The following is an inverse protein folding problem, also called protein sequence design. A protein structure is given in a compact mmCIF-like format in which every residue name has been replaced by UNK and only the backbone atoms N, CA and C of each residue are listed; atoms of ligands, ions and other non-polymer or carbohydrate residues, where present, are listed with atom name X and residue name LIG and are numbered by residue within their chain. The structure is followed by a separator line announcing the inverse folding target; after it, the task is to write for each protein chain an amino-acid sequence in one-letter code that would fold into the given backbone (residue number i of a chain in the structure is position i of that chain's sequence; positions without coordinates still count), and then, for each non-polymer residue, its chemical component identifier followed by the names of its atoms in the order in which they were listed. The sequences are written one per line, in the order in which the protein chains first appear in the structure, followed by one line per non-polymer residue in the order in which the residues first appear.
data_IF_212248432583
#
_entry.id   IF_212248432583
#
_cell.length_a   1.000
_cell.length_b   1.000
_cell.length_c   1.000
_cell.angle_alpha   90.00
_cell.angle_beta   90.00
_cell.angle_gamma   90.00
#
_symmetry.space_group_name_H-M   'P 1'
#
loop_
_entity.id
_entity.type
_entity.pdbx_description
1 polymer ?
#
# COMPACT_ATOMS: atom_id res chain seq x y z
N UNK A 1 3.14 5.62 13.40
CA UNK A 1 3.90 5.74 12.20
C UNK A 1 3.68 7.37 11.42
N UNK A 2 4.59 8.35 11.29
CA UNK A 2 4.83 9.26 11.01
C UNK A 2 5.28 9.67 9.09
N UNK A 3 4.66 9.37 8.27
CA UNK A 3 4.40 9.35 6.73
C UNK A 3 4.05 10.27 5.96
N UNK A 4 4.16 11.91 6.82
CA UNK A 4 4.38 13.06 6.29
C UNK A 4 5.89 12.94 5.15
N UNK A 5 5.71 13.32 3.78
CA UNK A 5 7.00 13.40 2.71
C UNK A 5 6.53 12.51 1.84
N UNK A 6 7.44 11.64 0.98
CA UNK A 6 7.60 11.14 -0.08
C UNK A 6 8.08 9.67 0.19
N UNK A 7 6.90 9.05 0.50
CA UNK A 7 6.54 7.42 0.16
C UNK A 7 7.03 7.29 -0.85
N UNK A 8 8.35 6.76 -1.59
CA UNK A 8 8.53 5.89 -3.07
C UNK A 8 7.86 4.75 -3.23
N UNK A 9 7.46 4.33 -4.42
CA UNK A 9 7.48 3.16 -4.99
C UNK A 9 8.51 2.35 -5.52
N UNK A 10 8.92 1.11 -4.68
CA UNK A 10 10.25 0.83 -5.58
C UNK A 10 9.76 -0.14 -6.75
N UNK A 11 10.75 -0.29 -7.93
CA UNK A 11 10.94 -0.50 -8.64
C UNK A 11 11.76 -2.06 -8.41
N UNK A 12 11.05 -3.38 -9.35
CA UNK A 12 11.77 -4.44 -8.69
C UNK A 12 13.44 -4.56 -10.12
N UNK A 13 14.64 -4.31 -9.62
CA UNK A 13 15.24 -4.77 -10.16
C UNK A 13 15.51 -6.43 -11.17
N UNK A 14 15.87 -6.58 -12.38
CA UNK A 14 15.95 -8.09 -12.73
C UNK A 14 17.27 -7.90 -13.32
N UNK A 15 18.04 -8.65 -13.22
CA UNK A 15 19.44 -9.68 -13.75
C UNK A 15 19.26 -10.07 -14.98
N UNK A 16 20.13 -10.60 -15.51
CA UNK A 16 20.49 -10.89 -17.60
C UNK A 16 19.86 -12.10 -17.17
N UNK A 17 19.42 -13.05 -16.17
CA UNK A 17 19.18 -14.49 -16.31
C UNK A 17 17.35 -14.10 -15.41
N UNK A 18 16.88 -12.86 -15.53
CA UNK A 18 15.63 -12.47 -15.06
C UNK A 18 15.04 -12.89 -13.79
N UNK A 19 16.12 -13.36 -13.22
CA UNK A 19 15.72 -13.24 -11.82
C UNK A 19 16.30 -11.67 -10.80
N UNK A 20 15.51 -11.76 -9.57
CA UNK A 20 15.41 -10.14 -8.88
C UNK A 20 17.44 -10.08 -8.72
N UNK A 21 17.44 -8.95 -9.04
CA UNK A 21 18.69 -7.97 -8.77
C UNK A 21 19.12 -7.54 -7.22
N UNK A 22 19.19 -8.55 -6.32
CA UNK A 22 19.07 -8.41 -4.79
C UNK A 22 20.38 -6.86 -4.42
N UNK A 23 21.69 -6.90 -5.64
CA UNK A 23 22.62 -5.88 -5.18
C UNK A 23 21.82 -4.64 -6.01
N UNK A 24 21.36 -4.67 -6.67
CA UNK A 24 20.51 -3.22 -7.81
C UNK A 24 19.60 -2.73 -6.60
N UNK A 25 18.44 -3.79 -5.69
CA UNK A 25 17.16 -3.24 -4.92
C UNK A 25 17.99 -2.60 -4.04
N UNK A 26 18.92 -3.51 -3.49
CA UNK A 26 19.37 -3.04 -2.15
C UNK A 26 20.31 -1.21 -2.57
N UNK A 27 21.15 -1.59 -3.50
CA UNK A 27 21.27 0.50 -4.00
C UNK A 27 20.93 1.46 -4.45
N UNK A 28 19.38 0.66 -5.11
CA UNK A 28 17.74 1.59 -4.84
C UNK A 28 17.54 2.19 -3.66
N UNK A 29 17.27 0.80 -2.90
CA UNK A 29 16.74 1.35 -1.74
C UNK A 29 17.62 2.56 -0.55
N UNK A 30 18.67 2.07 -0.78
CA UNK A 30 19.64 3.06 -0.05
C UNK A 30 19.77 4.69 -0.80
N UNK A 31 19.84 4.85 -1.70
CA UNK A 31 19.59 5.81 -3.02
C UNK A 31 18.29 6.56 -1.99
N UNK A 32 17.22 5.88 -2.24
CA UNK A 32 16.30 6.52 -1.66
C UNK A 32 16.11 7.04 -0.43
N UNK A 33 17.18 6.33 0.54
CA UNK A 33 16.90 6.35 1.88
C UNK A 33 17.69 7.90 2.18
N UNK A 34 19.11 7.76 1.64
CA UNK A 34 19.90 9.10 0.81
C UNK A 34 19.19 10.23 0.70
N UNK A 35 18.33 10.61 -0.03
CA UNK A 35 17.73 11.08 -0.52
C UNK A 35 16.34 11.70 0.38
N UNK A 36 16.39 10.95 1.56
CA UNK A 36 15.94 11.70 2.65
C UNK A 36 13.71 10.87 1.93
N UNK A 37 13.49 10.04 1.97
CA UNK A 37 12.35 9.27 1.60
C UNK A 37 11.80 8.99 3.69
N UNK A 38 10.46 9.14 3.32
CA UNK A 38 10.10 8.43 4.51
C UNK A 38 9.15 7.16 4.82
N UNK A 39 9.04 6.80 3.72
CA UNK A 39 8.48 4.99 3.40
C UNK A 39 9.18 4.90 2.56
N UNK A 40 8.94 3.39 1.59
CA UNK A 40 8.79 2.63 0.76
C UNK A 40 7.08 1.88 0.46
N UNK A 41 7.11 1.67 -0.37
CA UNK A 41 5.51 0.85 -1.29
C UNK A 41 6.39 0.07 -1.88
N UNK A 42 6.03 -1.38 -1.15
CA UNK A 42 7.11 -2.59 -2.23
C UNK A 42 6.20 -3.87 -1.23
N UNK A 43 5.81 -5.14 -2.28
CA UNK A 43 5.47 -5.09 -3.99
C UNK A 43 4.41 -3.36 -3.98
N UNK A 44 4.26 -3.20 -4.92
CA UNK A 44 3.37 -2.62 -5.53
C UNK A 44 3.03 -2.55 -7.55
N UNK A 45 2.35 -2.10 -8.54
CA UNK A 45 2.22 -1.90 -9.31
C UNK A 45 3.56 -1.91 -10.16
N UNK A 46 4.09 -0.70 -10.24
CA UNK A 46 5.14 -0.52 -10.25
C UNK A 46 6.14 -1.51 -10.26
N UNK A 47 6.38 -2.11 -9.10
CA UNK A 47 6.78 -3.81 -8.77
C UNK A 47 6.93 -4.73 -9.21
N UNK A 48 5.56 -4.57 -10.20
CA UNK A 48 5.49 -5.80 -11.13
C UNK A 48 4.83 -6.73 -10.29
N UNK A 49 3.92 -6.49 -9.26
CA UNK A 49 3.74 -7.51 -8.13
C UNK A 49 2.98 -9.10 -8.59
N UNK A 50 1.78 -8.20 -9.86
CA UNK A 50 0.94 -9.26 -10.22
C UNK A 50 2.35 -10.69 -10.84
N UNK A 51 3.24 -10.31 -11.52
CA UNK A 51 4.47 -11.28 -12.63
C UNK A 51 5.31 -11.83 -11.23
N UNK A 52 4.80 -11.55 -10.38
CA UNK A 52 6.20 -11.79 -9.23
C UNK A 52 5.48 -12.89 -8.58
N UNK A 53 6.34 -13.88 -8.67
CA UNK A 53 6.12 -15.28 -7.54
C UNK A 53 6.14 -14.80 -5.87
N UNK A 54 5.07 -15.67 -5.43
CA UNK A 54 5.72 -15.22 -3.85
C UNK A 54 6.60 -14.84 -3.23
N UNK A 55 7.54 -16.46 -3.48
CA UNK A 55 8.89 -15.85 -2.77
C UNK A 55 9.93 -14.95 -3.35
N UNK A 56 9.17 -13.93 -4.64
CA UNK A 56 10.09 -13.01 -5.21
C UNK A 56 9.74 -11.93 -4.39
N UNK A 57 8.06 -11.86 -3.97
CA UNK A 57 7.32 -10.79 -3.06
C UNK A 57 7.47 -11.21 -1.95
N UNK A 58 8.09 -11.77 -1.38
CA UNK A 58 8.93 -12.31 0.21
C UNK A 58 10.21 -11.27 0.12
N UNK A 59 10.84 -12.06 -0.59
CA UNK A 59 12.32 -11.81 -0.67
C UNK A 59 12.11 -10.19 -1.08
N UNK A 60 11.56 -9.24 -1.69
CA UNK A 60 11.45 -7.82 -2.06
C UNK A 60 11.37 -7.46 -0.84
N UNK A 61 9.51 -7.52 -0.08
CA UNK A 61 9.41 -7.11 1.37
C UNK A 61 10.70 -7.19 2.65
N UNK A 62 11.48 -8.26 2.56
CA UNK A 62 12.57 -9.20 3.48
C UNK A 62 13.45 -7.64 3.26
N UNK A 63 14.24 -7.51 1.75
CA UNK A 63 15.21 -6.76 2.00
C UNK A 63 15.38 -4.97 2.07
N UNK A 64 13.94 -5.04 1.64
CA UNK A 64 13.05 -3.47 2.17
C UNK A 64 13.38 -3.69 3.72
N UNK A 65 12.96 -4.27 4.50
CA UNK A 65 13.13 -4.00 5.84
C UNK A 65 14.45 -3.83 6.22
N UNK A 66 15.00 -4.51 5.94
CA UNK A 66 16.90 -5.00 6.21
C UNK A 66 17.44 -3.57 6.18
N UNK A 67 17.20 -2.83 4.92
CA UNK A 67 17.44 -1.76 4.48
C UNK A 67 17.17 -0.03 5.21
N UNK A 68 15.68 -0.53 5.44
CA UNK A 68 14.73 0.85 5.94
C UNK A 68 15.24 0.56 7.49
N UNK A 69 15.45 -0.71 8.36
CA UNK A 69 15.67 -0.54 9.65
C UNK A 69 14.58 0.15 10.57
N UNK A 70 14.72 1.17 11.13
CA UNK A 70 13.61 1.58 12.36
C UNK A 70 13.25 3.13 11.48
N UNK A 71 13.96 3.71 10.89
CA UNK A 71 13.63 5.20 10.39
C UNK A 71 13.32 5.47 8.87
N UNK A 72 12.62 4.45 8.61
CA UNK A 72 12.41 4.17 6.87
C UNK A 72 11.09 3.17 7.16
N UNK A 73 9.52 3.60 6.76
CA UNK A 73 8.05 2.94 6.91
C UNK A 73 8.21 2.54 5.39
N UNK A 74 8.13 0.74 5.42
CA UNK A 74 7.87 -0.13 4.80
C UNK A 74 6.37 -0.57 4.52
N UNK A 75 5.54 -0.22 3.68
CA UNK A 75 4.32 -0.24 3.28
C UNK A 75 4.23 -1.53 2.26
N UNK A 76 3.92 -2.77 2.48
CA UNK A 76 3.76 -3.61 2.18
C UNK A 76 2.98 -3.72 0.79
N UNK A 77 2.58 -4.22 -0.36
CA UNK A 77 1.55 -4.38 -1.10
C UNK A 77 0.94 -6.02 -0.91
N UNK A 78 -0.33 -5.71 -0.79
CA UNK A 78 -0.61 -7.10 -0.85
C UNK A 78 -1.50 -7.32 -1.33
N UNK A 79 -1.41 -6.92 -3.21
CA UNK A 79 -2.53 -7.08 -4.34
C UNK A 79 -2.39 -8.36 -4.60
N UNK A 80 -3.62 -8.66 -4.96
CA UNK A 80 -3.80 -10.20 -5.58
C UNK A 80 -4.63 -10.18 -6.58
N UNK A 81 -5.10 -11.27 -7.34
CA UNK A 81 -6.41 -11.51 -7.97
C UNK A 81 -7.73 -12.11 -6.84
N UNK A 82 -7.27 -12.93 -5.94
CA UNK A 82 -8.68 -13.04 -5.25
C UNK A 82 -8.62 -12.12 -3.77
N UNK A 83 -9.39 -12.32 -3.21
CA UNK A 83 -9.67 -12.32 -1.81
C UNK A 83 -8.78 -13.10 -0.79
N UNK A 84 -8.66 -14.46 -1.24
CA UNK A 84 -8.01 -15.16 -0.52
C UNK A 84 -6.33 -15.02 -0.80
N UNK A 85 -6.22 -14.91 -1.44
CA UNK A 85 -4.25 -14.51 -1.95
C UNK A 85 -4.15 -13.11 -1.19
N UNK A 86 -4.84 -11.93 -1.49
CA UNK A 86 -5.30 -10.77 -0.73
C UNK A 86 -4.37 -11.24 1.31
N UNK A 87 -5.03 -11.77 1.47
CA UNK A 87 -5.73 -12.00 2.76
C UNK A 87 -4.56 -12.98 3.04
N UNK A 88 -3.69 -14.13 2.50
CA UNK A 88 -2.83 -14.44 2.69
C UNK A 88 -0.94 -13.54 2.71
N UNK A 89 -0.92 -12.70 1.34
CA UNK A 89 -0.32 -12.25 1.70
C UNK A 89 -0.11 -11.28 3.21
N UNK A 90 -1.15 -10.42 2.89
CA UNK A 90 -1.43 -9.69 4.40
C UNK A 90 -0.99 -10.33 5.64
N UNK A 91 -1.52 -11.40 6.01
CA UNK A 91 -1.23 -12.16 7.08
C UNK A 91 0.48 -12.79 7.18
N UNK A 92 0.99 -13.00 6.28
CA UNK A 92 2.12 -13.29 5.86
C UNK A 92 3.46 -12.00 5.92
N UNK A 93 3.01 -10.90 5.34
CA UNK A 93 3.52 -9.63 5.25
C UNK A 93 3.78 -9.27 6.54
N UNK A 94 2.60 -9.24 7.44
CA UNK A 94 2.57 -8.27 9.06
C UNK A 94 3.49 -9.53 9.63
N UNK A 95 3.48 -10.48 9.78
CA UNK A 95 4.25 -11.74 10.25
C UNK A 95 5.71 -11.47 9.92
N UNK A 96 6.18 -10.79 8.74
CA UNK A 96 7.08 -10.48 8.38
C UNK A 96 7.88 -9.15 9.34
N UNK A 97 6.90 -8.28 9.87
CA UNK A 97 6.96 -7.00 10.53
C UNK A 97 7.06 -5.88 9.92
N UNK A 98 6.16 -5.74 8.90
CA UNK A 98 5.31 -4.76 7.99
C UNK A 98 4.20 -4.21 8.92
N UNK A 99 4.42 -2.91 9.91
CA UNK A 99 3.51 -2.14 10.28
C UNK A 99 2.11 -1.46 9.43
N UNK A 100 2.87 -1.50 8.22
CA UNK A 100 1.56 -0.99 7.58
C UNK A 100 1.27 -1.39 5.71
N UNK A 101 0.17 -1.97 5.36
CA UNK A 101 -0.13 -2.85 4.37
C UNK A 101 -0.84 -2.47 3.68
N UNK A 102 -0.41 -2.28 2.74
CA UNK A 102 -1.44 -1.45 1.27
C UNK A 102 -2.41 -2.75 0.71
N UNK A 103 -3.69 -1.94 0.67
CA UNK A 103 -4.19 -3.33 -0.17
C UNK A 103 -5.50 -2.37 -1.06
N UNK A 104 -5.60 -3.34 -2.49
CA UNK A 104 -5.75 -3.03 -3.51
C UNK A 104 -7.35 -4.11 -3.95
N UNK A 105 -8.32 -3.40 -3.69
CA UNK A 105 -9.67 -4.46 -3.40
C UNK A 105 -10.54 -3.96 -4.88
N UNK A 106 -10.82 -4.68 -5.14
CA UNK A 106 -12.05 -4.74 -6.58
C UNK A 106 -13.45 -3.86 -5.88
N UNK A 107 -13.62 -3.13 -6.28
CA UNK A 107 -15.53 -2.43 -5.69
C UNK A 107 -16.24 -2.77 -6.50
N UNK A 108 -16.38 -4.18 -5.44
CA UNK A 108 -18.21 -4.68 -6.52
C UNK A 108 -19.23 -4.06 -5.80
N UNK A 109 -19.02 -4.17 -4.62
CA UNK A 109 -20.38 -3.32 -3.55
C UNK A 109 -19.62 -3.01 -1.87
N UNK A 110 -20.36 -2.12 -1.55
CA UNK A 110 -19.77 -1.97 -0.43
C UNK A 110 -20.15 -2.61 0.60
N UNK A 111 -20.75 -3.75 0.69
CA UNK A 111 -20.89 -5.12 1.66
C UNK A 111 -19.67 -5.63 1.66
N UNK A 112 -19.63 -6.27 0.58
CA UNK A 112 -18.45 -7.15 0.65
C UNK A 112 -17.16 -6.62 0.19
N UNK A 113 -16.77 -5.26 0.54
CA UNK A 113 -15.85 -4.54 -0.04
C UNK A 113 -15.54 -4.13 1.82
N UNK A 114 -16.63 -3.95 2.38
CA UNK A 114 -16.73 -3.71 4.35
C UNK A 114 -16.00 -4.97 5.08
N UNK A 115 -16.76 -6.05 4.50
CA UNK A 115 -16.10 -7.41 5.10
C UNK A 115 -15.24 -7.80 5.01
N UNK A 116 -14.55 -7.77 3.74
CA UNK A 116 -13.10 -7.90 3.24
C UNK A 116 -12.44 -6.70 4.13
N UNK A 117 -12.09 -5.31 4.40
CA UNK A 117 -11.76 -4.83 5.12
C UNK A 117 -11.60 -5.18 6.82
N UNK A 118 -12.98 -5.27 7.04
CA UNK A 118 -13.15 -5.72 9.12
C UNK A 118 -12.27 -7.09 8.99
N UNK A 119 -12.64 -7.89 7.82
CA UNK A 119 -11.40 -9.59 8.12
C UNK A 119 -9.88 -9.17 7.93
N UNK A 120 -9.41 -7.87 7.27
CA UNK A 120 -7.87 -7.58 7.58
C UNK A 120 -8.12 -6.72 9.16
N UNK A 121 -8.67 -5.73 9.49
CA UNK A 121 -8.67 -5.12 10.40
C UNK A 121 -8.27 -5.77 11.72
N UNK A 122 -9.59 -7.56 11.58
CA UNK A 122 -9.44 -7.90 12.95
C UNK A 122 -7.81 -8.78 13.26
N UNK A 123 -6.86 -8.62 12.24
CA UNK A 123 -5.40 -9.09 12.31
C UNK A 123 -4.93 -8.14 13.23
N UNK A 124 -5.34 -7.28 13.49
CA UNK A 124 -4.70 -5.63 14.08
C UNK A 124 -3.76 -5.42 13.99
N UNK A 125 -3.31 -4.82 12.56
CA UNK A 125 -2.26 -4.16 11.58
C UNK A 125 -2.36 -3.01 12.77
N UNK A 126 -1.47 -2.05 12.60
CA UNK A 126 -0.79 -0.77 12.95
C UNK A 126 -1.55 0.19 12.17
N UNK A 127 -1.43 -0.19 10.47
CA UNK A 127 -2.09 0.50 9.39
C UNK A 127 -2.12 0.01 8.50
N UNK A 128 -3.76 0.32 7.99
CA UNK A 128 -4.54 -0.18 6.45
C UNK A 128 -4.39 1.05 5.51
N UNK A 129 -3.41 0.97 4.72
CA UNK A 129 -3.73 1.48 3.40
C UNK A 129 -4.66 1.21 2.15
N UNK A 130 -5.86 1.97 1.89
CA UNK A 130 -6.44 1.41 0.93
C UNK A 130 -6.33 2.29 0.02
N UNK A 131 -5.66 1.75 -1.41
CA UNK A 131 -5.53 2.09 -2.49
C UNK A 131 -6.90 2.28 -3.27
N UNK A 132 -7.04 3.34 -3.40
CA UNK A 132 -8.39 3.88 -4.34
C UNK A 132 -8.21 4.32 -5.49
N UNK A 133 -7.99 3.23 -6.64
CA UNK A 133 -7.44 3.33 -7.89
C UNK A 133 -8.74 3.20 -8.82
N UNK A 134 -9.12 4.18 -10.27
CA UNK A 134 -9.97 4.21 -10.69
C UNK A 134 -9.25 5.06 -11.87
N UNK A 135 -8.84 4.75 -12.91
CA UNK A 135 -8.54 5.29 -14.09
C UNK A 135 -9.04 6.41 -14.93
N UNK A 136 -11.14 5.61 -15.07
CA UNK A 136 -11.51 6.43 -15.59
C UNK A 136 -12.99 7.16 -14.96
N UNK A 137 -12.82 6.95 -13.49
CA UNK A 137 -13.75 7.47 -12.58
C UNK A 137 -13.70 8.63 -11.22
N UNK A 138 -14.27 8.43 -10.46
CA UNK A 138 -14.23 9.30 -9.06
C UNK A 138 -13.42 7.79 -8.19
N UNK A 139 -13.52 6.90 -8.12
CA UNK A 139 -13.47 5.59 -7.17
C UNK A 139 -14.10 5.12 -6.34
N UNK A 140 -13.72 4.84 -5.24
CA UNK A 140 -14.22 4.48 -3.84
C UNK A 140 -15.88 6.02 -3.93
N UNK A 141 -17.10 5.92 -3.54
CA UNK A 141 -17.93 6.44 -3.45
C UNK A 141 -17.44 7.37 -1.59
N UNK A 142 -17.49 8.68 -1.70
CA UNK A 142 -17.37 9.39 -0.82
C UNK A 142 -18.02 8.87 0.98
N UNK A 143 -19.19 8.46 0.81
CA UNK A 143 -20.12 8.41 1.82
C UNK A 143 -19.50 6.74 2.49
N UNK A 144 -19.38 6.05 1.54
CA UNK A 144 -18.55 4.64 2.10
C UNK A 144 -16.98 4.73 2.59
N UNK A 145 -16.23 5.89 1.73
CA UNK A 145 -14.94 6.27 2.36
C UNK A 145 -15.00 6.65 3.85
N UNK A 146 -16.57 7.19 4.42
CA UNK A 146 -16.83 7.64 5.14
C UNK A 146 -17.02 6.57 6.40
N UNK A 147 -17.66 5.97 5.95
CA UNK A 147 -18.20 4.48 6.83
C UNK A 147 -16.76 3.60 6.85
N UNK A 148 -16.04 3.65 5.83
CA UNK A 148 -14.75 2.71 6.21
C UNK A 148 -13.83 3.35 7.29
N UNK A 149 -13.53 4.76 7.47
CA UNK A 149 -13.28 5.68 8.33
C UNK A 149 -13.67 5.58 9.83
N UNK A 150 -15.21 5.26 9.76
CA UNK A 150 -15.56 5.36 11.16
C UNK A 150 -15.38 3.72 11.68
N UNK A 151 -15.87 3.16 11.18
CA UNK A 151 -15.63 1.66 11.41
C UNK A 151 -14.38 0.44 11.19
N UNK A 152 -13.45 1.06 10.76
CA UNK A 152 -12.06 0.62 10.71
C UNK A 152 -11.15 1.13 11.47
N UNK A 153 -10.35 1.06 12.50
CA UNK A 153 -9.54 1.01 13.29
C UNK A 153 -8.14 1.26 12.80
N UNK A 154 -7.90 0.59 11.82
CA UNK A 154 -6.66 0.65 11.30
C UNK A 154 -6.78 1.18 9.87
N UNK A 155 -7.73 1.33 8.92
CA UNK A 155 -7.57 2.37 8.00
C UNK A 155 -7.36 4.34 8.54
N UNK A 156 -5.88 3.96 8.03
CA UNK A 156 -5.17 5.40 8.20
C UNK A 156 -4.43 6.17 7.39
N UNK A 157 -4.46 5.49 6.25
CA UNK A 157 -4.47 5.95 4.99
C UNK A 157 -5.48 5.94 3.71
N UNK A 158 -5.47 6.81 2.88
CA UNK A 158 -6.25 6.51 2.13
C UNK A 158 -5.19 6.99 0.69
N UNK A 159 -4.68 5.70 -0.55
CA UNK A 159 -3.71 6.35 -1.71
C UNK A 159 -4.44 6.24 -2.48
N UNK A 160 -4.59 8.09 -3.11
CA UNK A 160 -5.77 8.34 -4.00
C UNK A 160 -5.19 8.66 -5.37
N UNK A 161 -6.13 7.63 -6.47
CA UNK A 161 -5.37 7.50 -7.99
C UNK A 161 -6.63 7.16 -8.57
N UNK A 162 -7.39 8.20 -9.01
CA UNK A 162 -8.94 8.07 -9.45
C UNK A 162 -8.70 9.44 -10.14
N UNK A 163 -9.92 10.43 -11.17
CA UNK A 163 -9.99 11.12 -11.80
C UNK A 163 -11.73 11.54 -11.55
N UNK A 164 -11.56 13.09 -11.24
CA UNK A 164 -10.13 13.78 -10.67
C UNK A 164 -9.59 13.84 -9.04
N UNK A 165 -8.36 13.60 -9.33
CA UNK A 165 -7.93 13.32 -7.72
C UNK A 165 -8.19 14.35 -7.19
N UNK A 166 -7.74 15.61 -7.91
CA UNK A 166 -8.15 17.41 -6.90
C UNK A 166 -8.93 17.23 -5.94
N UNK A 167 -10.03 16.96 -6.67
CA UNK A 167 -11.48 17.21 -6.05
C UNK A 167 -11.59 15.74 -5.11
N UNK A 168 -11.13 14.53 -4.83
CA UNK A 168 -11.26 13.68 -4.48
C UNK A 168 -10.16 13.51 -2.82
N UNK A 169 -9.27 14.27 -3.20
CA UNK A 169 -8.63 15.03 -2.14
C UNK A 169 -8.83 15.79 -1.26
N UNK A 170 -9.64 16.84 -1.91
CA UNK A 170 -10.47 17.87 -0.78
C UNK A 170 -11.90 17.46 -0.33
N UNK A 171 -12.54 16.65 -0.84
CA UNK A 171 -13.86 15.67 -0.23
C UNK A 171 -13.23 15.36 0.95
N UNK A 172 -12.24 13.85 0.48
CA UNK A 172 -12.34 13.45 1.83
C UNK A 172 -11.18 13.98 2.99
N UNK A 173 -10.55 15.35 2.75
CA UNK A 173 -10.12 15.95 3.59
C UNK A 173 -11.00 16.46 4.23
N UNK A 174 -12.41 16.96 3.75
CA UNK A 174 -13.01 17.80 4.68
C UNK A 174 -13.91 16.81 5.67
N UNK A 175 -14.38 15.43 4.75
CA UNK A 175 -14.69 14.52 5.17
C UNK A 175 -14.31 14.00 6.89
N UNK A 176 -13.27 13.68 6.62
CA UNK A 176 -12.28 13.14 7.64
C UNK A 176 -11.64 14.32 8.85
N UNK A 177 -12.01 15.46 8.37
CA UNK A 177 -11.23 16.52 9.08
C UNK A 177 -10.32 16.78 9.11
N UNK A 178 -9.27 16.05 7.93
CA UNK A 178 -7.89 16.38 7.84
C UNK A 178 -7.27 15.25 8.74
N UNK A 179 -8.06 13.93 8.99
CA UNK A 179 -7.53 13.19 10.22
C UNK A 179 -6.77 12.04 9.17
N UNK A 180 -7.44 11.43 8.05
CA UNK A 180 -6.93 10.63 7.30
C UNK A 180 -5.73 10.74 7.06
N UNK A 181 -4.81 10.30 6.77
CA UNK A 181 -3.94 10.56 5.71
C UNK A 181 -3.72 10.40 4.10
N UNK A 182 -3.49 11.16 3.40
CA UNK A 182 -3.74 11.15 2.17
C UNK A 182 -2.80 10.94 0.84
N UNK A 183 -1.95 9.78 0.01
CA UNK A 183 -1.32 10.22 -0.89
C UNK A 183 -2.12 9.88 -1.65
N UNK A 184 -0.57 10.78 -2.61
CA UNK A 184 -0.84 10.32 -3.99
C UNK A 184 -0.09 9.31 -4.85
N UNK A 185 -1.00 8.83 -5.91
CA UNK A 185 0.01 7.91 -6.91
C UNK A 185 0.20 7.94 -8.12
N UNK A 186 -0.17 9.23 -8.52
CA UNK A 186 -0.22 9.97 -9.68
C UNK A 186 0.13 11.35 -10.11
N UNK A 187 1.43 11.54 -9.90
CA UNK A 187 2.02 12.86 -10.67
C UNK A 187 1.43 14.16 -12.07
#
# INVERSE_FOLDING_TARGET
MDLKGIVTVINTPFDHSGGIDKDGLRKHLRYAINSGVKGFLIPAMASEVLKLSESEKELLVKIALEEAGTDVAVIAGTSAYTRKERYENFVKFQAMGCRALLVNIPFVSADEYLDEVKQLDQLSPEMIVIQDWDAGGYGLPLDFIGQLYREIESFKMLKVEVVPAGKKYTDVKMLTKGKLLLAGGWA
#
